data_IF_426030378129
#
_entry.id   IF_426030378129
#
_cell.length_a   1.000
_cell.length_b   1.000
_cell.length_c   1.000
_cell.angle_alpha   90.00
_cell.angle_beta   90.00
_cell.angle_gamma   90.00
#
_symmetry.space_group_name_H-M   'P 1'
#
loop_
_entity.id
_entity.type
_entity.pdbx_description
1 polymer ?
#
# COMPACT_ATOMS: atom_id res chain seq x y z
N UNK A 1 9.44 1.22 43.57
CA UNK A 1 10.47 2.63 43.64
C UNK A 1 10.17 3.42 42.28
N UNK A 2 9.86 4.58 42.57
CA UNK A 2 9.41 5.54 42.10
C UNK A 2 10.98 6.21 40.79
N UNK A 3 10.91 5.94 39.39
CA UNK A 3 11.97 6.41 38.96
C UNK A 3 11.51 7.89 38.57
N UNK A 4 13.02 8.80 39.36
CA UNK A 4 12.80 9.65 39.16
C UNK A 4 13.89 10.89 37.95
N UNK A 5 13.36 10.63 37.08
CA UNK A 5 14.26 10.86 35.61
C UNK A 5 14.46 12.80 35.87
N UNK A 6 15.80 12.79 36.35
CA UNK A 6 15.90 14.32 37.03
C UNK A 6 16.88 15.24 35.91
N UNK A 7 16.83 14.59 34.66
CA UNK A 7 17.22 15.75 33.54
C UNK A 7 17.31 15.59 32.15
N UNK A 8 16.77 16.00 31.11
CA UNK A 8 17.01 15.87 29.83
C UNK A 8 17.43 14.75 29.17
N UNK A 9 18.94 14.49 29.86
CA UNK A 9 19.95 13.78 29.14
C UNK A 9 19.95 12.19 29.82
N UNK A 10 19.01 11.79 30.38
CA UNK A 10 18.95 10.65 30.91
C UNK A 10 18.13 9.78 29.80
N UNK A 11 17.75 10.10 29.08
CA UNK A 11 16.96 9.70 27.61
C UNK A 11 17.95 9.04 26.76
N UNK A 12 19.21 9.86 26.47
CA UNK A 12 19.76 9.87 25.54
C UNK A 12 20.84 8.47 25.94
N UNK A 13 20.63 8.00 27.09
CA UNK A 13 21.60 6.78 27.59
C UNK A 13 20.58 5.61 27.72
N UNK A 14 19.41 5.37 26.86
CA UNK A 14 18.58 4.34 26.68
C UNK A 14 18.71 3.39 25.76
N UNK A 15 19.47 2.69 25.39
CA UNK A 15 20.07 2.15 24.46
C UNK A 15 18.70 0.70 23.69
N UNK A 16 17.66 0.90 24.54
CA UNK A 16 16.58 0.23 24.21
C UNK A 16 15.12 0.14 25.58
N UNK A 17 14.00 0.26 24.93
CA UNK A 17 12.82 0.58 25.79
C UNK A 17 12.49 -1.13 26.45
N UNK A 18 12.35 -1.27 27.34
CA UNK A 18 11.54 -2.78 28.05
C UNK A 18 10.32 -3.26 27.02
N UNK A 19 10.40 -4.45 26.74
CA UNK A 19 9.21 -4.87 26.15
C UNK A 19 7.47 -4.22 26.47
N UNK A 20 7.88 -3.91 27.58
CA UNK A 20 6.04 -3.38 28.13
C UNK A 20 5.83 -2.22 28.27
N UNK A 21 7.07 -1.53 27.86
CA UNK A 21 7.27 0.00 26.60
C UNK A 21 6.97 -0.41 25.47
N UNK A 22 6.20 -0.40 24.44
CA UNK A 22 5.99 -0.73 23.26
C UNK A 22 5.34 0.90 23.29
N UNK A 23 6.28 1.51 22.45
CA UNK A 23 5.83 2.69 21.96
C UNK A 23 4.83 2.44 21.31
N UNK A 24 3.25 2.59 21.20
CA UNK A 24 2.28 1.94 20.55
C UNK A 24 2.21 3.22 19.08
N UNK A 25 2.65 2.37 17.96
CA UNK A 25 2.97 2.86 16.39
C UNK A 25 3.48 1.89 15.91
N UNK A 26 3.72 2.87 14.54
CA UNK A 26 4.13 2.03 13.64
C UNK A 26 5.70 1.74 13.44
N UNK A 27 6.24 0.48 13.19
CA UNK A 27 7.44 -0.06 13.53
C UNK A 27 7.51 -0.05 12.00
N UNK A 28 8.60 0.30 11.41
CA UNK A 28 9.50 0.10 9.97
C UNK A 28 10.18 -1.52 10.16
N UNK A 29 9.36 -2.24 8.57
CA UNK A 29 9.87 -3.28 9.04
C UNK A 29 10.53 -3.59 7.42
N UNK A 30 10.24 -2.85 6.33
CA UNK A 30 11.20 -2.50 5.05
C UNK A 30 10.91 -1.60 4.54
N UNK A 31 11.85 -1.06 3.77
CA UNK A 31 11.79 -0.19 2.52
C UNK A 31 12.05 -0.40 1.44
N UNK A 32 11.63 -0.21 0.07
CA UNK A 32 12.12 0.10 -1.12
C UNK A 32 11.73 1.20 -1.98
N UNK A 33 13.01 1.27 -2.26
CA UNK A 33 12.89 2.57 -3.59
C UNK A 33 13.09 1.71 -4.91
N UNK A 34 11.90 2.61 -5.83
CA UNK A 34 11.90 1.94 -7.40
C UNK A 34 13.03 3.16 -8.17
N UNK A 35 13.56 2.40 -9.11
CA UNK A 35 14.52 2.78 -10.12
C UNK A 35 14.44 2.09 -11.41
N UNK A 36 13.51 2.75 -12.08
CA UNK A 36 12.79 2.24 -13.55
C UNK A 36 12.69 0.29 -13.48
N UNK A 37 11.98 -0.10 -12.46
CA UNK A 37 11.52 -1.15 -11.86
C UNK A 37 10.42 -2.02 -12.46
N UNK A 38 10.80 -3.10 -12.56
CA UNK A 38 9.10 -3.51 -13.69
C UNK A 38 8.34 -3.71 -12.52
N UNK A 39 8.66 -4.27 -11.33
CA UNK A 39 7.75 -4.36 -10.28
C UNK A 39 8.56 -4.22 -9.33
N UNK A 40 7.99 -3.93 -7.67
CA UNK A 40 8.64 -4.00 -6.32
C UNK A 40 7.85 -5.48 -5.62
N UNK A 41 8.37 -5.87 -4.80
CA UNK A 41 8.11 -6.95 -4.24
C UNK A 41 8.16 -7.20 -2.64
N UNK A 42 7.39 -7.26 -1.92
CA UNK A 42 7.98 -7.29 -0.84
C UNK A 42 7.52 -9.36 -0.48
N UNK A 43 9.03 -9.81 -0.27
CA UNK A 43 8.75 -11.38 -0.03
C UNK A 43 8.77 -11.97 1.41
N UNK A 44 9.37 -11.07 2.29
CA UNK A 44 9.35 -11.17 3.79
C UNK A 44 8.67 -10.20 4.16
N UNK A 45 8.89 -10.61 5.89
CA UNK A 45 8.35 -9.53 6.99
C UNK A 45 6.94 -9.43 7.17
N UNK A 46 6.05 -10.03 6.72
CA UNK A 46 4.92 -10.34 6.56
C UNK A 46 4.00 -11.58 7.09
N UNK A 47 4.22 -11.41 8.73
CA UNK A 47 4.15 -12.88 9.01
C UNK A 47 2.73 -12.46 10.66
N UNK A 48 3.05 -13.30 11.71
CA UNK A 48 2.11 -13.61 12.98
C UNK A 48 3.04 -12.30 14.01
N UNK A 49 3.56 -11.35 13.56
CA UNK A 49 4.16 -10.40 14.16
C UNK A 49 3.38 -9.41 14.80
N UNK A 50 2.52 -9.28 13.68
CA UNK A 50 1.62 -7.72 14.13
C UNK A 50 0.36 -7.88 13.26
N UNK A 51 -0.82 -7.90 13.97
CA UNK A 51 -2.32 -7.61 13.94
C UNK A 51 -2.61 -7.19 12.61
N UNK A 52 -1.81 -5.90 12.12
CA UNK A 52 -2.06 -4.62 11.16
C UNK A 52 -0.49 -4.75 10.38
N UNK A 53 -0.84 -4.75 9.34
CA UNK A 53 0.29 -4.38 8.16
C UNK A 53 0.36 -2.92 7.70
N UNK A 54 0.81 -2.05 7.39
CA UNK A 54 0.27 -0.94 6.40
C UNK A 54 1.62 -0.38 5.58
N UNK A 55 1.28 -0.80 4.02
CA UNK A 55 2.42 -0.19 3.45
C UNK A 55 1.64 1.33 2.87
N UNK A 56 3.41 2.22 3.07
CA UNK A 56 2.85 3.79 2.48
C UNK A 56 3.43 3.86 1.27
N UNK A 57 3.34 5.01 0.27
CA UNK A 57 3.42 4.72 -1.05
C UNK A 57 4.36 6.54 -0.70
N UNK A 58 4.99 6.71 -1.78
CA UNK A 58 5.41 8.33 -1.72
C UNK A 58 5.99 8.53 -2.91
N UNK A 59 5.84 9.21 -3.69
CA UNK A 59 5.59 9.96 -5.23
C UNK A 59 5.93 8.46 -5.96
N UNK A 60 5.26 7.67 -6.19
CA UNK A 60 5.20 6.99 -6.99
C UNK A 60 4.67 7.13 -8.47
N UNK A 61 5.67 6.99 -9.61
CA UNK A 61 5.49 7.98 -10.56
C UNK A 61 6.17 6.71 -11.82
N UNK A 62 4.98 7.03 -12.50
CA UNK A 62 5.63 6.00 -13.97
C UNK A 62 6.35 6.09 -14.71
N UNK A 63 7.23 5.13 -15.39
CA UNK A 63 7.85 5.64 -17.10
C UNK A 63 7.16 5.65 -17.99
N UNK A 64 5.97 5.39 -18.28
CA UNK A 64 4.75 5.20 -19.08
C UNK A 64 4.06 6.25 -18.86
N UNK A 65 3.39 7.04 -20.18
CA UNK A 65 2.18 7.96 -19.56
C UNK A 65 0.99 7.02 -19.66
N UNK A 66 -0.39 7.78 -18.59
CA UNK A 66 -1.18 7.28 -18.76
C UNK A 66 -2.07 5.88 -18.40
N UNK A 67 -0.75 5.27 -17.02
CA UNK A 67 -0.86 4.04 -16.35
C UNK A 67 -1.34 4.07 -15.00
N UNK A 68 -2.46 2.82 -14.35
CA UNK A 68 -2.95 3.13 -13.23
C UNK A 68 -1.97 1.95 -12.56
N UNK A 69 -1.50 2.23 -10.96
CA UNK A 69 -0.67 1.68 -10.05
C UNK A 69 -1.73 0.52 -9.62
N UNK A 70 -1.15 -0.90 -8.97
CA UNK A 70 -2.25 -2.19 -9.43
C UNK A 70 -1.21 -2.81 -8.10
N UNK A 71 -2.07 -3.77 -7.41
CA UNK A 71 -1.17 -4.73 -6.32
C UNK A 71 -1.66 -6.28 -6.85
N UNK A 72 -0.86 -7.08 -6.49
CA UNK A 72 -1.06 -8.40 -5.81
C UNK A 72 -0.93 -9.16 -4.32
N UNK A 73 -1.11 -10.07 -4.33
CA UNK A 73 -0.40 -10.90 -2.92
C UNK A 73 -0.20 -12.27 -3.95
N UNK A 74 0.59 -13.16 -2.26
CA UNK A 74 0.94 -14.54 -2.57
C UNK A 74 1.09 -15.09 -1.20
N UNK A 75 1.02 -16.51 -1.46
CA UNK A 75 1.12 -17.40 -0.38
C UNK A 75 2.78 -18.00 -0.58
N UNK A 76 2.98 -18.32 1.17
CA UNK A 76 4.39 -19.09 1.23
C UNK A 76 5.33 -18.28 0.43
N UNK A 77 5.96 -19.43 -0.41
CA UNK A 77 6.76 -18.87 -1.28
C UNK A 77 6.57 -18.74 -2.84
N UNK A 78 5.23 -18.78 -3.21
CA UNK A 78 4.84 -18.79 -4.77
C UNK A 78 5.14 -16.93 -4.98
N UNK A 79 5.00 -17.43 -6.59
CA UNK A 79 5.43 -15.99 -7.10
C UNK A 79 4.18 -15.58 -8.24
N UNK A 80 2.98 -15.76 -8.12
CA UNK A 80 2.19 -15.83 -9.45
C UNK A 80 1.43 -15.19 -8.92
N UNK A 81 1.18 -14.55 -7.66
CA UNK A 81 0.92 -13.43 -7.87
C UNK A 81 -0.83 -13.20 -8.48
N UNK A 82 -2.06 -14.65 -7.67
CA UNK A 82 -2.97 -14.45 -8.29
C UNK A 82 -3.70 -15.09 -7.30
N UNK A 83 -3.80 -14.38 -6.48
CA UNK A 83 -4.78 -14.47 -5.09
C UNK A 83 -6.16 -14.36 -5.43
N UNK A 84 -6.97 -15.14 -5.55
CA UNK A 84 -8.64 -14.37 -5.78
C UNK A 84 -9.10 -13.45 -4.54
N UNK A 85 -9.36 -12.50 -5.13
CA UNK A 85 -10.47 -11.13 -4.55
C UNK A 85 -11.63 -10.75 -4.97
N UNK A 86 -12.09 -10.45 -4.25
CA UNK A 86 -13.75 -9.56 -4.08
C UNK A 86 -13.39 -7.92 -3.70
N UNK A 87 -13.25 -7.22 -4.36
CA UNK A 87 -13.49 -5.58 -4.19
C UNK A 87 -14.12 -5.03 -4.59
N UNK A 88 -14.11 -3.45 -3.64
CA UNK A 88 -15.35 -2.17 -4.45
C UNK A 88 -13.71 -1.29 -4.56
N UNK A 89 -14.45 -0.30 -5.52
CA UNK A 89 -13.65 0.56 -5.79
C UNK A 89 -14.57 2.25 -6.18
N UNK A 90 -14.37 3.41 -5.83
CA UNK A 90 -14.70 4.56 -5.85
C UNK A 90 -14.19 5.66 -6.11
N UNK A 91 -13.74 6.61 -6.68
CA UNK A 91 -13.37 7.46 -6.49
C UNK A 91 -14.19 9.06 -6.60
N UNK A 92 -13.19 9.70 -5.95
CA UNK A 92 -13.49 11.73 -6.39
C UNK A 92 -12.12 12.31 -7.21
N UNK A 93 -12.97 13.17 -8.00
CA UNK A 93 -11.77 13.63 -8.78
C UNK A 93 -12.22 15.13 -9.16
N UNK A 94 -11.22 15.93 -9.51
CA UNK A 94 -11.63 17.19 -10.25
C UNK A 94 -10.31 17.91 -10.85
N UNK A 95 -10.90 18.35 -11.89
CA UNK A 95 -9.48 19.37 -12.90
C UNK A 95 -9.25 20.34 -12.44
N UNK A 96 -7.63 20.90 -12.52
CA UNK A 96 -7.38 22.14 -11.94
C UNK A 96 -7.90 23.53 -12.52
N UNK A 97 -8.66 23.59 -14.04
CA UNK A 97 -9.40 24.00 -14.19
C UNK A 97 -10.87 24.53 -13.60
N UNK A 98 -11.57 23.56 -12.66
CA UNK A 98 -12.48 23.70 -11.98
C UNK A 98 -13.85 23.42 -13.04
N UNK A 99 -13.40 22.41 -13.90
CA UNK A 99 -14.28 22.42 -14.88
C UNK A 99 -15.06 21.10 -14.91
N UNK A 100 -14.40 20.31 -14.51
CA UNK A 100 -14.92 18.53 -14.24
C UNK A 100 -14.42 18.44 -12.57
N UNK A 101 -15.73 17.39 -12.01
CA UNK A 101 -15.54 16.82 -11.00
C UNK A 101 -15.77 15.75 -10.99
N UNK A 102 -15.76 14.98 -10.78
CA UNK A 102 -16.62 13.19 -10.19
C UNK A 102 -17.03 12.66 -8.78
N UNK A 103 -17.92 12.09 -8.74
CA UNK A 103 -17.88 10.94 -7.64
C UNK A 103 -18.47 10.07 -8.24
N UNK A 104 -17.49 8.92 -8.50
CA UNK A 104 -18.82 7.51 -8.81
C UNK A 104 -17.67 6.33 -8.36
N UNK A 105 -18.67 5.09 -8.68
CA UNK A 105 -17.89 3.48 -8.68
C UNK A 105 -17.28 3.08 -9.85
N UNK A 106 -16.50 2.47 -9.71
CA UNK A 106 -15.34 2.10 -11.58
C UNK A 106 -15.79 0.53 -10.83
N UNK A 107 -16.90 0.12 -11.67
CA UNK A 107 -17.25 -0.88 -12.44
C UNK A 107 -16.41 -1.72 -12.77
N UNK A 108 -15.38 -1.18 -13.42
CA UNK A 108 -13.97 -1.40 -14.36
C UNK A 108 -12.70 -2.29 -13.79
N UNK A 109 -12.85 -1.69 -12.63
CA UNK A 109 -11.43 -1.67 -11.76
C UNK A 109 -11.59 -2.42 -10.16
N UNK A 110 -12.42 -3.02 -10.00
CA UNK A 110 -13.89 -3.90 -9.10
C UNK A 110 -13.39 -4.99 -9.21
N UNK A 111 -12.83 -6.26 -8.98
CA UNK A 111 -12.88 -7.67 -8.52
C UNK A 111 -14.23 -8.28 -8.27
N UNK A 112 -14.85 -9.20 -8.85
CA UNK A 112 -15.99 -10.17 -8.34
C UNK A 112 -15.17 -11.82 -8.86
N UNK A 113 -14.33 -12.23 -7.47
CA UNK A 113 -13.30 -13.44 -7.57
C UNK A 113 -12.65 -13.28 -8.57
N UNK A 114 -11.97 -12.19 -8.90
CA UNK A 114 -10.97 -12.15 -9.75
C UNK A 114 -9.37 -12.40 -8.96
N UNK A 115 -8.48 -12.72 -9.85
CA UNK A 115 -6.88 -13.05 -9.62
C UNK A 115 -5.98 -11.98 -10.17
N UNK A 116 -6.63 -11.41 -10.78
CA UNK A 116 -5.78 -10.48 -11.70
C UNK A 116 -5.35 -9.40 -10.66
N UNK A 117 -4.31 -8.26 -10.70
CA UNK A 117 -3.90 -7.40 -10.05
C UNK A 117 -4.51 -6.38 -9.79
N UNK A 118 -5.50 -5.80 -8.30
CA UNK A 118 -6.27 -4.90 -8.53
C UNK A 118 -5.47 -3.51 -8.63
N UNK A 119 -6.83 -3.07 -9.01
CA UNK A 119 -5.87 -1.19 -9.57
C UNK A 119 -6.18 -0.41 -7.93
N UNK A 120 -5.59 0.43 -7.88
CA UNK A 120 -5.21 1.44 -6.71
C UNK A 120 -5.99 2.43 -7.44
N UNK A 121 -4.94 3.59 -8.37
CA UNK A 121 -5.48 4.77 -8.83
C UNK A 121 -6.24 4.62 -10.07
N UNK A 122 -6.62 6.05 -10.16
CA UNK A 122 -6.47 5.94 -11.94
C UNK A 122 -5.23 5.94 -12.67
N UNK A 123 -5.56 6.13 -14.03
CA UNK A 123 -3.84 6.28 -14.71
C UNK A 123 -3.53 7.84 -14.22
N UNK A 124 -2.03 7.40 -14.15
CA UNK A 124 -1.15 8.54 -13.67
C UNK A 124 -0.64 8.66 -14.87
N UNK A 125 -0.26 10.39 -15.10
CA UNK A 125 0.61 10.69 -16.04
C UNK A 125 2.22 10.43 -15.65
N UNK A 126 3.44 10.35 -16.58
CA UNK A 126 4.43 10.42 -16.73
C UNK A 126 4.82 11.77 -16.66
N UNK A 127 4.61 13.01 -16.65
CA UNK A 127 5.15 14.46 -16.65
C UNK A 127 5.74 14.66 -15.08
N UNK A 128 7.37 15.47 -15.10
CA UNK A 128 7.63 15.55 -13.57
C UNK A 128 7.01 15.86 -12.49
N UNK A 129 6.08 16.32 -12.50
CA UNK A 129 5.35 16.64 -11.47
C UNK A 129 3.92 15.74 -11.35
N UNK A 130 4.07 14.53 -12.14
CA UNK A 130 2.65 13.74 -12.03
C UNK A 130 3.15 12.68 -11.24
N UNK A 131 2.40 12.30 -10.28
CA UNK A 131 2.68 11.04 -9.50
C UNK A 131 1.43 10.58 -8.17
N UNK A 132 1.38 9.45 -7.58
CA UNK A 132 0.81 8.93 -6.38
C UNK A 132 1.21 8.82 -5.54
N UNK A 133 0.68 9.12 -4.01
CA UNK A 133 1.05 8.94 -2.77
C UNK A 133 -0.09 8.00 -2.08
N UNK A 134 0.13 6.95 -1.28
CA UNK A 134 -1.26 6.40 -0.62
C UNK A 134 -0.87 5.13 0.50
N UNK A 135 -1.54 4.77 0.82
CA UNK A 135 -1.82 3.38 1.99
C UNK A 135 -2.13 2.68 1.64
N UNK A 136 -1.82 1.77 1.45
CA UNK A 136 -3.12 -0.01 1.88
C UNK A 136 -2.78 -0.06 3.18
N UNK A 137 -3.69 -0.90 4.05
CA UNK A 137 -3.60 -1.49 5.51
C UNK A 137 -4.57 -2.69 5.53
N UNK A 138 -3.44 -3.84 5.61
CA UNK A 138 -3.63 -5.12 5.80
C UNK A 138 -4.13 -5.63 7.25
N UNK A 139 -5.50 -6.66 7.65
CA UNK A 139 -5.79 -6.73 8.56
C UNK A 139 -5.44 -8.42 8.62
N UNK A 140 -4.49 -8.77 10.08
CA UNK A 140 -4.39 -10.11 9.83
C UNK A 140 -3.73 -11.03 8.85
N UNK A 141 -3.25 -10.73 8.24
CA UNK A 141 -2.57 -11.50 6.99
C UNK A 141 -2.11 -12.67 7.30
N UNK A 142 -1.52 -12.84 8.07
CA UNK A 142 -1.39 -14.09 8.76
C UNK A 142 -2.31 -15.67 9.42
N UNK A 143 -3.58 -14.75 9.79
CA UNK A 143 -4.70 -15.67 9.86
C UNK A 143 -5.12 -16.73 9.08
N UNK A 144 -5.19 -18.13 9.76
CA UNK A 144 -5.36 -19.46 9.19
C UNK A 144 -6.67 -19.62 9.29
N UNK A 145 -7.68 -18.98 9.49
CA UNK A 145 -9.11 -19.03 10.08
C UNK A 145 -10.01 -17.80 8.84
N UNK A 146 -9.25 -16.79 8.75
CA UNK A 146 -10.45 -15.79 8.11
C UNK A 146 -9.38 -15.39 6.79
N UNK A 147 -10.99 -14.90 5.66
CA UNK A 147 -9.73 -14.41 4.55
C UNK A 147 -9.10 -13.08 5.13
N UNK A 148 -8.42 -12.56 4.53
CA UNK A 148 -8.05 -11.48 4.51
C UNK A 148 -8.60 -9.91 3.80
N UNK A 149 -8.78 -9.11 4.67
CA UNK A 149 -9.01 -7.86 4.39
C UNK A 149 -8.21 -6.96 4.43
N UNK A 150 -7.91 -5.79 3.70
CA UNK A 150 -7.75 -4.76 3.20
C UNK A 150 -8.80 -3.55 2.72
N UNK A 151 -7.76 -2.54 3.33
CA UNK A 151 -8.49 -0.96 2.80
C UNK A 151 -7.48 -0.08 2.25
N UNK A 152 -7.48 0.35 0.97
CA UNK A 152 -6.57 1.30 0.28
C UNK A 152 -6.51 2.55 -0.13
N UNK A 153 -6.31 3.79 -0.04
CA UNK A 153 -6.67 4.78 -0.61
C UNK A 153 -5.26 5.56 -1.02
N UNK A 154 -5.59 6.43 -2.02
CA UNK A 154 -4.72 6.73 -2.51
C UNK A 154 -4.97 7.97 -3.11
N UNK A 155 -3.99 9.45 -3.55
CA UNK A 155 -4.34 10.56 -4.08
C UNK A 155 -2.92 10.58 -5.55
N UNK A 156 -3.64 10.31 -6.28
CA UNK A 156 -2.74 10.64 -7.51
C UNK A 156 -3.00 11.61 -8.44
N UNK A 157 -1.88 12.18 -9.50
CA UNK A 157 -2.62 13.34 -10.55
C UNK A 157 -1.89 12.16 -11.42
N UNK A 158 -3.52 13.12 -12.37
CA UNK A 158 -3.44 11.96 -13.86
C UNK A 158 -3.30 12.72 -15.01
N UNK A 159 -2.62 11.66 -15.88
CA UNK A 159 -2.12 12.52 -17.69
C UNK A 159 -2.98 13.58 -17.90
N UNK A 160 -4.30 14.03 -17.54
CA UNK A 160 -4.60 15.35 -18.13
C UNK A 160 -4.83 16.51 -16.68
N UNK A 161 -4.16 16.47 -15.95
CA UNK A 161 -3.97 17.78 -14.81
C UNK A 161 -5.16 17.37 -13.93
N UNK A 162 -5.54 16.19 -13.36
CA UNK A 162 -6.45 15.90 -12.44
C UNK A 162 -6.27 15.47 -11.60
N UNK A 163 -6.74 16.01 -9.96
CA UNK A 163 -6.17 15.13 -9.05
C UNK A 163 -7.61 14.16 -8.61
N UNK A 164 -7.45 12.64 -8.10
CA UNK A 164 -7.88 11.49 -7.92
C UNK A 164 -7.81 11.64 -6.94
N UNK A 165 -8.81 11.23 -5.83
CA UNK A 165 -9.07 10.32 -4.26
C UNK A 165 -9.34 9.13 -4.67
N UNK A 166 -8.56 8.06 -4.76
CA UNK A 166 -9.13 6.68 -5.22
C UNK A 166 -9.23 5.57 -3.64
N UNK A 167 -10.59 5.17 -3.21
CA UNK A 167 -10.98 4.30 -2.44
C UNK A 167 -11.04 2.82 -2.83
N UNK A 168 -10.53 1.85 -2.64
CA UNK A 168 -9.86 0.59 -2.49
C UNK A 168 -10.47 -0.17 -1.60
N UNK A 169 -11.28 -1.23 -1.34
CA UNK A 169 -11.38 -1.90 -0.34
C UNK A 169 -11.87 -3.47 -0.88
N UNK A 170 -11.35 -4.68 0.38
CA UNK A 170 -12.06 -5.87 -0.10
C UNK A 170 -11.22 -6.93 0.61
N UNK A 171 -11.14 -8.24 0.43
CA UNK A 171 -10.40 -9.73 0.76
C UNK A 171 -9.93 -10.27 -0.31
N UNK A 172 -8.79 -10.69 0.02
CA UNK A 172 -8.10 -12.02 -0.12
C UNK A 172 -9.35 -13.18 0.08
N UNK A 173 -9.60 -14.03 -1.05
CA UNK A 173 -10.57 -15.18 -0.87
C UNK A 173 -9.70 -16.52 -0.61
N UNK A 174 -8.97 -16.36 0.69
CA UNK A 174 -8.02 -17.51 1.03
C UNK A 174 -8.16 -17.47 2.79
N UNK A 175 -7.95 -18.39 3.22
CA UNK A 175 -7.25 -18.93 4.55
C UNK A 175 -5.67 -19.10 4.72
N UNK A 176 -5.21 -19.56 4.02
CA UNK A 176 -3.82 -19.45 4.00
C UNK A 176 -3.02 -18.22 4.06
N UNK A 177 -2.14 -17.93 5.00
CA UNK A 177 -1.60 -16.68 5.05
C UNK A 177 -0.95 -16.09 3.86
N UNK A 178 -0.92 -14.34 3.64
CA UNK A 178 -0.40 -13.78 2.85
C UNK A 178 0.88 -13.45 3.49
N UNK A 179 2.04 -13.80 2.57
CA UNK A 179 3.15 -13.37 2.89
C UNK A 179 4.05 -12.51 1.68
N UNK A 180 3.44 -12.15 0.45
CA UNK A 180 4.19 -11.81 -0.33
C UNK A 180 3.22 -10.83 -0.77
N UNK A 181 4.01 -9.20 -1.23
CA UNK A 181 2.73 -8.61 -2.26
C UNK A 181 3.79 -8.04 -3.15
N UNK A 182 3.22 -7.66 -4.36
CA UNK A 182 3.71 -7.09 -5.34
C UNK A 182 3.25 -6.15 -5.94
N UNK A 183 3.60 -5.15 -6.25
CA UNK A 183 2.94 -3.63 -6.92
C UNK A 183 3.71 -3.70 -8.30
N UNK A 184 3.20 -2.94 -9.34
CA UNK A 184 3.64 -2.77 -10.36
C UNK A 184 2.62 -1.53 -10.92
N UNK A 185 2.76 -0.86 -11.96
CA UNK A 185 1.89 -0.18 -13.27
C UNK A 185 1.02 -1.35 -13.94
N UNK A 186 0.12 -0.99 -15.14
CA UNK A 186 -0.34 -1.92 -16.00
C UNK A 186 0.40 -2.07 -17.15
N UNK A 187 1.58 -0.87 -17.22
CA UNK A 187 2.78 -1.40 -18.67
C UNK A 187 3.75 -0.53 -18.16
N UNK A 188 4.75 -0.25 -18.72
CA UNK A 188 6.09 0.02 -18.49
C UNK A 188 6.28 -0.70 -16.76
N UNK A 189 7.61 0.97 -16.47
CA UNK A 189 8.26 0.33 -15.48
C UNK A 189 7.89 1.41 -14.05
N UNK A 190 8.05 1.38 -12.92
CA UNK A 190 7.42 2.44 -11.73
C UNK A 190 9.10 2.85 -11.95
N UNK A 191 9.31 3.93 -12.08
CA UNK A 191 10.44 4.93 -12.55
C UNK A 191 11.02 5.28 -11.64
N UNK A 192 10.45 5.81 -10.43
CA UNK A 192 10.86 6.35 -9.08
C UNK A 192 9.74 6.18 -7.80
N UNK A 193 10.36 6.31 -6.78
CA UNK A 193 9.41 6.36 -5.59
C UNK A 193 9.52 5.42 -4.57
N UNK A 194 8.93 5.57 -3.66
CA UNK A 194 9.73 4.67 -2.49
C UNK A 194 8.06 4.00 -2.08
N UNK A 195 8.27 2.96 -1.68
CA UNK A 195 7.11 1.90 -0.87
C UNK A 195 7.77 1.16 0.12
N UNK A 196 6.97 2.19 1.57
CA UNK A 196 7.88 1.30 2.88
C UNK A 196 6.59 0.03 3.39
N UNK A 197 6.74 -0.85 4.40
CA UNK A 197 5.94 -1.55 5.35
C UNK A 197 6.51 -1.40 6.28
N UNK A 198 5.28 -1.33 7.39
CA UNK A 198 5.02 -1.17 8.90
C UNK A 198 4.55 -2.43 9.40
N UNK A 199 4.61 -2.53 10.75
CA UNK A 199 3.85 -3.29 11.19
C UNK A 199 3.01 -2.16 12.68
N UNK A 200 2.08 -2.37 12.86
CA UNK A 200 1.26 -2.33 13.57
C UNK A 200 1.04 -3.27 14.90
N UNK A 201 1.32 -2.41 16.23
CA UNK A 201 1.61 -3.47 17.46
C UNK A 201 0.31 -2.49 18.24
#
# INVERSE_FOLDING_TARGET
MALNFANNNSLSAISSLPASISGGGMTLISEQTASSSSTISFTSGIDSTYDEYVFKFYDIHPATDDQPFKFQADTGTNTSYNQTMTTTRFKAGQNEAGSYNVLGYETGSDQAQGSGFQTLTQNIGNANDESCAGQIQLFQPSSSVFVKHFIARFQSTQHSEQSYDDFTAGYFNTTTPLTRFQFKFNSGTIESGVIKLYGIS
#
